data_IF_160700201557
#
_entry.id   IF_160700201557
#
_cell.length_a   1.000
_cell.length_b   1.000
_cell.length_c   1.000
_cell.angle_alpha   90.00
_cell.angle_beta   90.00
_cell.angle_gamma   90.00
#
_symmetry.space_group_name_H-M   'P 1'
#
loop_
_entity.id
_entity.type
_entity.pdbx_description
1 polymer ?
#
# COMPACT_ATOMS: atom_id res chain seq x y z
N UNK A 1 3.57 26.99 -10.49
CA UNK A 1 2.28 27.55 -11.30
C UNK A 1 1.73 28.41 -10.63
N UNK A 2 0.88 29.54 -12.14
CA UNK A 2 0.06 30.25 -11.21
C UNK A 2 -1.45 29.70 -10.78
N UNK A 3 -2.23 29.98 -9.73
CA UNK A 3 -3.77 29.55 -9.42
C UNK A 3 -4.66 29.57 -10.65
N UNK A 4 -4.25 30.58 -11.68
CA UNK A 4 -5.52 30.50 -12.78
C UNK A 4 -5.01 29.24 -13.91
N UNK A 5 -3.34 29.18 -13.68
CA UNK A 5 -2.88 28.22 -14.47
C UNK A 5 -3.46 26.65 -14.60
N UNK A 6 -3.27 26.37 -13.03
CA UNK A 6 -3.90 25.41 -12.17
C UNK A 6 -5.51 25.11 -11.89
N UNK A 7 -6.21 25.97 -12.02
CA UNK A 7 -7.35 25.71 -12.19
C UNK A 7 -8.01 25.60 -13.51
N UNK A 8 -7.30 25.96 -14.13
CA UNK A 8 -7.69 25.84 -15.82
C UNK A 8 -7.71 24.40 -16.18
N UNK A 9 -6.23 24.13 -15.89
CA UNK A 9 -5.60 22.73 -16.28
C UNK A 9 -6.67 21.85 -15.19
N UNK A 10 -6.99 22.33 -14.10
CA UNK A 10 -7.75 21.19 -13.03
C UNK A 10 -9.02 21.00 -14.01
N UNK A 11 -10.02 22.23 -14.21
CA UNK A 11 -11.13 22.41 -14.30
C UNK A 11 -11.49 21.59 -15.63
N UNK A 12 -10.87 21.65 -16.46
CA UNK A 12 -10.45 20.71 -17.86
C UNK A 12 -10.47 19.07 -17.53
N UNK A 13 -9.87 18.70 -16.96
CA UNK A 13 -9.67 17.39 -16.55
C UNK A 13 -10.50 16.84 -15.13
N UNK A 14 -10.67 17.71 -14.30
CA UNK A 14 -11.47 17.32 -13.40
C UNK A 14 -12.81 17.55 -13.35
N UNK A 15 -13.54 18.48 -13.77
CA UNK A 15 -15.19 18.72 -14.29
C UNK A 15 -15.40 17.41 -15.21
N UNK A 16 -14.80 17.34 -16.23
CA UNK A 16 -14.98 16.01 -16.82
C UNK A 16 -15.08 14.57 -16.75
N UNK A 17 -14.70 14.24 -15.21
CA UNK A 17 -14.14 13.26 -14.68
C UNK A 17 -15.05 12.98 -13.33
N UNK A 18 -15.52 13.70 -12.78
CA UNK A 18 -16.41 13.99 -11.16
C UNK A 18 -15.23 13.28 -10.33
N UNK A 19 -14.44 13.33 -10.40
CA UNK A 19 -13.71 12.64 -9.42
C UNK A 19 -12.48 13.02 -8.96
N UNK A 20 -11.71 13.11 -8.15
CA UNK A 20 -10.43 13.28 -7.36
C UNK A 20 -9.15 13.25 -7.44
N UNK A 21 -9.32 11.84 -8.01
CA UNK A 21 -7.96 11.16 -8.01
C UNK A 21 -8.32 10.78 -9.96
N UNK A 22 -7.27 10.50 -10.07
CA UNK A 22 -7.01 10.03 -11.58
C UNK A 22 -5.60 9.38 -11.87
N UNK A 23 -5.47 8.50 -12.44
CA UNK A 23 -4.52 7.69 -12.88
C UNK A 23 -4.49 7.39 -14.31
N UNK A 24 -3.30 7.18 -15.09
CA UNK A 24 -2.43 6.48 -16.42
C UNK A 24 -1.74 5.72 -15.92
N UNK A 25 -1.41 4.96 -17.03
CA UNK A 25 -0.77 3.89 -17.36
C UNK A 25 0.42 4.57 -18.32
N UNK A 26 1.70 4.18 -18.30
CA UNK A 26 2.73 4.84 -19.60
C UNK A 26 3.58 3.63 -19.30
N UNK A 27 3.32 2.01 -20.13
CA UNK A 27 4.04 1.05 -20.13
C UNK A 27 3.47 0.51 -19.08
N UNK A 28 4.65 -0.33 -18.28
CA UNK A 28 4.46 -0.86 -16.88
C UNK A 28 4.54 -0.03 -15.61
N UNK A 29 4.68 1.72 -15.57
CA UNK A 29 4.83 2.90 -14.99
C UNK A 29 3.30 3.43 -14.99
N UNK A 30 2.87 3.29 -13.37
CA UNK A 30 1.52 3.77 -13.21
C UNK A 30 1.65 5.03 -12.83
N UNK A 31 0.73 6.04 -12.83
CA UNK A 31 0.74 7.27 -12.53
C UNK A 31 -0.25 7.56 -11.54
N UNK A 32 -0.38 7.71 -10.31
CA UNK A 32 -1.86 8.17 -9.70
C UNK A 32 -1.58 9.96 -9.23
N UNK A 33 -2.37 10.75 -9.49
CA UNK A 33 -2.95 12.24 -8.73
C UNK A 33 -4.13 12.28 -8.23
N UNK A 34 -3.91 12.95 -6.90
CA UNK A 34 -4.88 13.50 -6.40
C UNK A 34 -4.97 14.76 -5.66
N UNK A 35 -5.89 15.09 -5.63
CA UNK A 35 -6.18 16.20 -5.36
C UNK A 35 -6.98 16.01 -3.56
N UNK A 36 -6.05 16.54 -2.53
CA UNK A 36 -6.28 16.26 -1.09
C UNK A 36 -7.17 17.47 -0.71
N UNK A 37 -6.75 18.72 -0.82
CA UNK A 37 -7.73 19.43 -0.50
C UNK A 37 -7.56 21.00 -1.26
N UNK A 38 -8.57 22.01 -1.84
CA UNK A 38 -8.89 22.54 -2.37
C UNK A 38 -9.13 23.76 -1.59
N UNK A 39 -8.62 24.68 -1.38
CA UNK A 39 -9.19 26.44 -0.55
C UNK A 39 -9.29 27.56 -1.71
N UNK A 40 -9.12 28.68 -0.78
CA UNK A 40 -9.20 30.10 -2.18
C UNK A 40 -7.78 30.49 -1.93
N UNK A 41 -6.98 30.04 -1.08
CA UNK A 41 -5.18 29.92 -0.91
C UNK A 41 -4.44 29.32 -1.88
N UNK A 42 -5.27 27.99 -1.55
CA UNK A 42 -4.21 26.56 -2.08
C UNK A 42 -4.86 25.27 -2.55
N UNK A 43 -4.37 25.28 -3.19
CA UNK A 43 -4.44 23.29 -3.74
C UNK A 43 -3.41 22.47 -3.10
N UNK A 44 -3.91 21.59 -2.43
CA UNK A 44 -2.93 20.08 -1.73
C UNK A 44 -3.54 19.07 -2.63
N UNK A 45 -2.25 18.56 -3.79
CA UNK A 45 -1.98 17.50 -4.22
C UNK A 45 -1.28 16.37 -4.04
N UNK A 46 -1.30 15.28 -3.80
CA UNK A 46 -0.68 14.10 -3.97
C UNK A 46 -0.32 13.57 -5.34
N UNK A 47 0.99 12.75 -5.47
CA UNK A 47 1.47 12.19 -6.44
C UNK A 47 1.67 10.76 -6.04
N UNK A 48 1.70 9.83 -6.58
CA UNK A 48 2.48 8.38 -6.90
C UNK A 48 2.92 7.79 -8.09
N UNK A 49 4.06 7.55 -8.33
CA UNK A 49 5.29 6.85 -8.99
C UNK A 49 4.98 5.45 -8.50
N UNK A 50 4.44 4.69 -9.62
CA UNK A 50 4.76 2.89 -8.99
C UNK A 50 5.24 2.47 -10.34
N UNK A 51 6.27 1.20 -10.44
CA UNK A 51 6.59 0.48 -11.22
C UNK A 51 6.87 -0.66 -10.54
N UNK A 52 7.21 -1.99 -11.51
CA UNK A 52 8.15 -3.19 -10.99
C UNK A 52 9.39 -2.67 -10.84
N UNK A 53 10.09 -3.69 -9.99
CA UNK A 53 11.48 -3.59 -9.83
C UNK A 53 11.77 -4.93 -11.38
N UNK A 54 12.63 -3.50 -12.13
CA UNK A 54 13.05 -4.12 -13.02
C UNK A 54 14.38 -5.07 -13.04
N UNK A 55 15.19 -5.43 -12.70
CA UNK A 55 16.41 -6.59 -12.37
C UNK A 55 16.78 -6.31 -10.59
N UNK A 56 17.28 -7.10 -10.68
CA UNK A 56 18.51 -7.68 -9.25
C UNK A 56 19.62 -5.89 -9.08
N UNK A 57 19.42 -5.78 -10.01
CA UNK A 57 20.36 -4.03 -9.89
C UNK A 57 19.76 -3.10 -10.52
N UNK A 58 18.57 -3.10 -9.95
CA UNK A 58 17.62 -1.78 -10.17
C UNK A 58 17.92 -0.69 -9.30
N UNK A 59 18.69 0.28 -9.19
CA UNK A 59 19.14 1.50 -8.29
C UNK A 59 17.78 2.09 -7.62
N UNK A 60 16.43 1.62 -8.21
CA UNK A 60 15.33 2.24 -7.10
C UNK A 60 14.63 0.86 -6.50
N UNK A 61 15.82 -0.47 -6.18
CA UNK A 61 14.81 -1.06 -5.64
C UNK A 61 16.12 -1.49 -4.96
N UNK A 62 16.32 -0.90 -3.68
CA UNK A 62 16.65 -1.12 -2.56
C UNK A 62 16.41 -1.82 -1.07
N UNK A 63 15.91 -3.22 -1.15
CA UNK A 63 15.06 -3.55 0.04
C UNK A 63 16.08 -4.01 1.49
N UNK A 64 17.14 -3.96 1.31
CA UNK A 64 17.62 -3.32 2.85
C UNK A 64 18.05 -2.00 3.35
N UNK A 65 17.57 -1.14 2.83
CA UNK A 65 17.17 -0.10 3.07
C UNK A 65 16.83 -0.10 4.15
N UNK A 66 17.29 1.39 5.27
CA UNK A 66 16.49 1.72 6.72
C UNK A 66 15.32 2.68 6.53
N UNK A 67 14.01 2.55 7.43
CA UNK A 67 12.93 3.34 7.08
C UNK A 67 13.76 4.80 6.89
N UNK A 68 14.61 5.53 7.67
CA UNK A 68 15.00 6.67 7.85
C UNK A 68 15.24 6.79 5.86
N UNK A 69 16.28 6.05 5.66
CA UNK A 69 16.41 6.26 3.78
C UNK A 69 14.86 6.17 3.02
N UNK A 70 14.03 6.57 3.68
CA UNK A 70 12.65 6.80 2.47
C UNK A 70 12.76 8.54 1.95
N UNK A 71 13.45 9.25 2.78
CA UNK A 71 13.30 10.56 2.52
C UNK A 71 14.53 11.06 1.84
N UNK A 72 15.32 9.95 1.24
CA UNK A 72 16.24 10.12 0.06
C UNK A 72 16.42 9.54 -0.72
N UNK A 73 15.71 10.58 -1.55
CA UNK A 73 15.64 10.04 -2.87
C UNK A 73 16.48 10.04 -3.84
N UNK A 74 17.02 8.51 -4.79
CA UNK A 74 17.77 8.52 -5.46
C UNK A 74 17.59 9.44 -6.89
N UNK A 75 18.77 10.16 -6.89
CA UNK A 75 18.47 10.96 -8.52
C UNK A 75 18.28 9.77 -9.99
N UNK A 76 18.19 8.64 -10.06
CA UNK A 76 18.21 7.69 -10.92
C UNK A 76 16.47 7.64 -11.05
N UNK A 77 15.36 8.13 -10.06
CA UNK A 77 14.52 8.44 -10.15
C UNK A 77 13.91 9.54 -11.05
N UNK A 78 14.47 10.63 -10.86
CA UNK A 78 14.48 11.60 -11.80
C UNK A 78 14.56 11.29 -13.02
N UNK A 79 16.14 10.63 -13.58
CA UNK A 79 16.65 10.27 -14.69
C UNK A 79 15.27 9.53 -15.58
N UNK A 80 14.69 8.75 -14.37
CA UNK A 80 13.62 7.48 -15.10
C UNK A 80 12.45 8.52 -15.54
N UNK A 81 11.93 9.41 -14.87
CA UNK A 81 10.66 10.42 -14.76
C UNK A 81 10.72 11.10 -16.19
N UNK A 82 12.29 11.53 -15.87
CA UNK A 82 12.41 12.72 -17.27
C UNK A 82 12.60 12.05 -18.33
N UNK A 83 12.43 10.43 -18.32
CA UNK A 83 12.13 9.79 -19.13
C UNK A 83 11.18 9.30 -20.08
N UNK A 84 10.12 9.47 -18.82
CA UNK A 84 8.44 9.24 -19.68
C UNK A 84 8.40 10.20 -20.65
N UNK A 85 7.72 9.54 -21.76
CA UNK A 85 7.19 10.13 -23.17
C UNK A 85 5.81 10.54 -22.80
N UNK A 86 5.07 11.41 -23.82
CA UNK A 86 3.98 11.19 -24.01
C UNK A 86 3.15 11.48 -23.00
N UNK A 87 3.14 12.06 -22.11
CA UNK A 87 2.10 12.70 -20.60
C UNK A 87 1.64 13.73 -21.02
N UNK A 88 0.46 13.38 -21.12
CA UNK A 88 -0.29 14.99 -21.41
C UNK A 88 -0.49 15.28 -20.11
N UNK A 89 -1.11 16.85 -20.20
CA UNK A 89 -1.72 17.75 -19.21
C UNK A 89 -3.02 16.86 -18.09
N UNK A 90 -2.89 16.60 -16.88
CA UNK A 90 -1.63 17.25 -15.63
C UNK A 90 -0.58 16.82 -15.43
N UNK A 91 -0.61 15.12 -15.39
CA UNK A 91 0.76 14.60 -15.79
C UNK A 91 1.56 14.68 -15.99
N UNK A 92 1.60 15.47 -17.25
CA UNK A 92 3.38 16.25 -18.03
C UNK A 92 3.55 18.00 -16.77
N UNK A 93 3.34 18.06 -16.01
CA UNK A 93 2.73 19.58 -15.77
C UNK A 93 3.08 19.14 -14.14
N UNK A 94 2.74 18.09 -13.28
CA UNK A 94 3.00 17.43 -12.43
C UNK A 94 4.33 16.47 -12.40
N UNK A 95 4.71 15.43 -13.34
CA UNK A 95 5.77 14.67 -13.15
C UNK A 95 6.96 15.32 -14.19
N UNK A 96 7.11 16.79 -13.75
CA UNK A 96 8.53 17.29 -14.01
C UNK A 96 9.31 17.34 -13.71
N UNK A 97 10.42 16.91 -13.58
CA UNK A 97 11.81 16.72 -12.94
C UNK A 97 12.14 17.82 -12.14
N UNK A 98 12.01 19.14 -12.38
CA UNK A 98 12.71 19.96 -11.84
C UNK A 98 11.64 20.47 -10.88
N UNK A 99 10.18 20.62 -10.91
CA UNK A 99 9.50 20.75 -10.06
C UNK A 99 9.15 19.69 -8.56
N UNK A 100 9.41 18.88 -9.21
CA UNK A 100 9.64 17.63 -8.25
C UNK A 100 10.51 17.78 -7.40
N UNK A 101 12.17 17.61 -7.67
CA UNK A 101 13.12 18.23 -6.48
C UNK A 101 12.53 19.13 -5.45
N UNK A 102 11.76 19.78 -5.70
CA UNK A 102 10.86 20.54 -4.97
C UNK A 102 10.47 20.29 -3.80
N UNK A 103 9.87 19.00 -4.52
CA UNK A 103 8.15 18.48 -3.40
C UNK A 103 9.09 17.46 -2.18
N UNK A 104 7.86 17.50 -1.24
CA UNK A 104 7.70 16.23 -0.48
C UNK A 104 7.59 14.69 -0.76
N UNK A 105 9.17 14.47 -1.40
CA UNK A 105 8.75 13.04 -1.21
C UNK A 105 9.13 11.87 -0.67
N UNK A 106 8.28 10.71 -0.81
CA UNK A 106 8.98 9.86 -0.02
C UNK A 106 8.82 8.60 -0.74
N UNK A 107 10.07 7.80 -1.12
CA UNK A 107 10.46 6.53 -1.77
C UNK A 107 10.13 5.41 -1.11
N UNK A 108 8.46 5.33 -0.91
CA UNK A 108 8.20 4.31 -0.22
C UNK A 108 8.62 2.73 0.01
N UNK A 109 8.93 1.75 0.54
CA UNK A 109 9.30 0.36 0.41
C UNK A 109 8.68 -0.41 0.89
N UNK A 110 7.63 -1.35 0.33
CA UNK A 110 6.34 -1.88 0.35
C UNK A 110 6.93 -3.05 0.95
N UNK A 111 7.00 -3.79 2.16
CA UNK A 111 7.28 -5.23 2.71
C UNK A 111 5.97 -6.06 3.20
N UNK A 112 6.06 -7.50 2.39
CA UNK A 112 5.43 -7.97 3.38
C UNK A 112 5.76 -9.05 4.54
N UNK A 113 5.05 -9.51 5.72
CA UNK A 113 5.74 -9.82 7.07
C UNK A 113 4.66 -11.52 6.77
N UNK A 114 5.36 -12.58 6.90
CA UNK A 114 4.39 -14.28 7.00
C UNK A 114 5.13 -14.84 8.44
N UNK A 115 4.88 -14.48 8.72
CA UNK A 115 5.27 -15.22 10.17
C UNK A 115 4.40 -16.80 10.09
N UNK A 116 5.47 -17.63 10.23
CA UNK A 116 4.81 -19.26 10.58
C UNK A 116 4.19 -19.23 11.53
N UNK A 117 3.05 -20.05 11.13
CA UNK A 117 1.55 -20.46 12.19
C UNK A 117 2.19 -21.28 13.74
N UNK A 118 3.23 -22.35 13.03
CA UNK A 118 4.21 -22.91 14.61
C UNK A 118 4.68 -21.84 15.55
N UNK A 119 5.50 -20.67 14.89
CA UNK A 119 6.01 -19.27 15.99
C UNK A 119 5.35 -18.77 16.66
N UNK A 120 4.38 -17.84 15.95
CA UNK A 120 3.08 -17.52 16.46
C UNK A 120 2.42 -18.33 17.61
N UNK A 121 1.73 -20.17 17.49
CA UNK A 121 1.66 -20.81 18.29
C UNK A 121 2.49 -20.97 19.42
N UNK A 122 3.66 -21.14 19.05
CA UNK A 122 4.99 -21.06 20.03
C UNK A 122 5.10 -19.69 20.91
N UNK A 123 4.60 -18.66 20.83
CA UNK A 123 5.23 -17.81 21.32
C UNK A 123 3.95 -17.34 22.41
N UNK A 124 2.90 -17.31 22.15
CA UNK A 124 1.82 -18.21 22.67
C UNK A 124 1.56 -19.07 23.75
N UNK A 125 2.20 -19.93 23.42
CA UNK A 125 2.13 -20.83 24.41
C UNK A 125 3.47 -20.37 25.37
N UNK A 126 4.32 -20.04 25.30
CA UNK A 126 5.46 -20.06 26.20
C UNK A 126 5.42 -18.77 26.89
N UNK A 127 5.18 -17.29 25.55
CA UNK A 127 5.34 -16.57 26.42
C UNK A 127 3.89 -15.90 26.89
N UNK A 128 2.85 -16.24 26.33
CA UNK A 128 1.59 -15.90 26.49
C UNK A 128 0.95 -14.40 25.61
N UNK A 129 2.12 -14.42 24.49
CA UNK A 129 2.04 -13.68 23.76
C UNK A 129 1.56 -13.47 22.31
N UNK A 130 0.18 -12.79 21.79
CA UNK A 130 -0.32 -12.75 21.07
C UNK A 130 -0.45 -11.98 19.97
N UNK A 131 -0.11 -12.35 18.57
CA UNK A 131 0.63 -11.08 17.36
C UNK A 131 -0.44 -10.92 16.80
N UNK A 132 -0.93 -9.96 16.21
CA UNK A 132 -2.38 -9.58 15.12
C UNK A 132 -2.23 -8.63 13.85
N UNK A 133 -2.81 -8.68 13.11
CA UNK A 133 -2.62 -7.39 11.98
C UNK A 133 -0.69 -7.37 11.41
N UNK A 134 -0.50 -6.14 10.86
CA UNK A 134 1.25 -6.02 10.39
C UNK A 134 1.98 -6.73 11.31
N UNK A 135 1.62 -6.91 12.30
CA UNK A 135 2.70 -7.43 13.10
C UNK A 135 2.96 -8.60 12.89
N UNK A 136 2.24 -9.78 12.28
CA UNK A 136 1.88 -11.20 12.02
C UNK A 136 1.74 -11.44 10.40
N UNK A 137 1.18 -10.84 10.01
CA UNK A 137 0.57 -10.79 8.51
C UNK A 137 0.87 -9.28 7.59
N UNK A 138 1.91 -8.54 7.64
CA UNK A 138 1.54 -7.08 6.91
C UNK A 138 1.54 -7.54 5.04
N UNK A 139 0.67 -6.73 4.71
CA UNK A 139 0.42 -6.72 3.44
C UNK A 139 0.99 -5.49 2.47
N UNK A 140 1.45 -5.33 1.04
CA UNK A 140 1.24 -4.31 0.80
C UNK A 140 0.21 -3.48 1.02
N UNK A 141 0.40 -1.49 0.60
CA UNK A 141 -0.50 -0.66 0.92
C UNK A 141 -1.64 -0.77 -0.64
N UNK A 142 -0.93 -0.81 -1.40
CA UNK A 142 -1.24 -1.42 -2.74
C UNK A 142 -2.03 -2.24 -3.29
N UNK A 143 -3.27 -2.81 -3.80
CA UNK A 143 -3.71 -4.15 -3.64
C UNK A 143 -3.55 -5.16 -2.57
N UNK A 144 -3.45 -4.81 -1.74
CA UNK A 144 -3.78 -5.62 -0.50
C UNK A 144 -5.19 -5.02 0.44
N UNK A 145 -5.45 -5.77 1.62
CA UNK A 145 -6.42 -5.37 2.30
C UNK A 145 -6.02 -5.65 4.32
N UNK A 146 -4.16 -4.92 4.06
CA UNK A 146 -3.88 -5.44 5.12
C UNK A 146 -4.58 -4.93 6.77
N UNK A 147 -5.16 -3.53 6.32
CA UNK A 147 -6.19 -2.70 7.37
C UNK A 147 -7.22 -3.30 8.09
N UNK A 148 -8.34 -3.53 6.72
CA UNK A 148 -9.01 -4.73 6.60
C UNK A 148 -8.99 -5.55 7.99
N UNK A 149 -7.80 -6.44 6.96
CA UNK A 149 -7.66 -7.59 7.75
C UNK A 149 -7.22 -7.77 9.32
N UNK A 150 -6.68 -6.92 9.85
CA UNK A 150 -5.80 -6.35 11.38
C UNK A 150 -7.42 -5.95 11.93
N UNK A 151 -8.29 -5.10 11.67
CA UNK A 151 -9.53 -5.30 12.05
C UNK A 151 -10.25 -6.21 12.50
N UNK A 152 -10.39 -7.07 11.28
CA UNK A 152 -11.02 -8.49 11.41
C UNK A 152 -10.48 -9.35 12.48
N UNK A 153 -9.01 -8.97 12.65
CA UNK A 153 -8.25 -9.88 13.92
C UNK A 153 -8.82 -9.59 15.15
N UNK A 154 -8.31 -8.36 15.41
CA UNK A 154 -9.27 -7.45 16.56
C UNK A 154 -10.23 -7.50 16.90
N UNK A 155 -11.53 -7.42 15.95
CA UNK A 155 -12.79 -8.64 15.98
C UNK A 155 -13.37 -9.63 16.98
N UNK A 156 -12.15 -10.37 15.87
CA UNK A 156 -12.29 -11.83 16.14
C UNK A 156 -11.67 -12.71 17.26
N UNK A 157 -10.15 -12.06 17.33
CA UNK A 157 -9.95 -12.66 18.37
C UNK A 157 -10.93 -12.04 19.97
N UNK A 158 -11.31 -10.95 19.81
CA UNK A 158 -11.72 -10.02 21.29
C UNK A 158 -13.07 -10.93 21.38
N UNK A 159 -13.70 -11.74 20.35
CA UNK A 159 -14.77 -12.37 20.44
C UNK A 159 -14.26 -13.78 21.09
N UNK A 160 -13.09 -14.07 20.55
CA UNK A 160 -12.60 -15.40 21.47
C UNK A 160 -12.54 -15.18 22.79
N UNK A 161 -11.76 -14.31 22.84
CA UNK A 161 -11.06 -14.14 24.31
C UNK A 161 -12.86 -14.36 25.04
N UNK A 162 -13.60 -13.22 24.92
CA UNK A 162 -15.18 -13.11 25.77
C UNK A 162 -15.49 -14.76 25.71
N UNK A 163 -15.67 -15.46 24.64
CA UNK A 163 -16.58 -16.29 24.50
C UNK A 163 -15.83 -17.77 25.46
N UNK A 164 -14.40 -17.24 25.72
CA UNK A 164 -13.32 -18.82 26.43
C UNK A 164 -14.00 -17.73 27.68
N UNK A 165 -13.66 -16.99 28.15
CA UNK A 165 -14.27 -16.57 29.32
C UNK A 165 -15.27 -16.74 30.33
N UNK A 166 -16.50 -16.53 29.28
CA UNK A 166 -17.93 -17.04 29.75
C UNK A 166 -17.84 -18.20 30.21
N UNK A 167 -16.97 -19.21 29.96
CA UNK A 167 -17.24 -20.58 30.07
C UNK A 167 -16.64 -21.23 31.53
N UNK A 168 -15.77 -20.62 31.71
CA UNK A 168 -15.36 -20.95 32.81
C UNK A 168 -14.52 -19.64 34.25
N UNK A 169 -14.75 -19.45 35.39
CA UNK A 169 -13.50 -18.92 35.75
C UNK A 169 -12.38 -19.74 36.47
N UNK A 170 -12.35 -20.74 36.72
CA UNK A 170 -11.72 -21.47 37.59
C UNK A 170 -10.51 -21.98 36.37
N UNK A 171 -10.43 -22.14 35.38
CA UNK A 171 -9.82 -22.68 33.97
C UNK A 171 -9.12 -21.51 32.93
N UNK A 172 -9.38 -19.82 33.59
CA UNK A 172 -9.46 -19.32 31.72
C UNK A 172 -8.14 -19.13 31.35
N UNK A 173 -6.68 -18.97 32.05
CA UNK A 173 -5.70 -18.94 31.19
C UNK A 173 -5.48 -19.98 30.07
N UNK A 174 -5.38 -21.58 30.47
CA UNK A 174 -5.47 -22.50 29.81
C UNK A 174 -6.15 -22.55 28.25
N UNK A 175 -8.01 -22.28 29.04
CA UNK A 175 -8.70 -22.06 28.08
C UNK A 175 -8.76 -21.20 26.78
N UNK A 176 -8.58 -19.97 27.55
CA UNK A 176 -8.10 -18.84 26.39
C UNK A 176 -6.80 -19.16 25.41
N UNK A 177 -5.83 -19.96 26.04
CA UNK A 177 -4.54 -20.42 25.29
C UNK A 177 -4.64 -21.46 24.13
N UNK A 178 -5.63 -22.12 24.51
CA UNK A 178 -6.54 -22.91 23.47
C UNK A 178 -7.13 -22.35 22.78
N UNK A 179 -8.40 -21.51 22.75
CA UNK A 179 -9.15 -20.54 22.16
C UNK A 179 -8.00 -20.11 21.41
N UNK A 180 -7.60 -19.66 21.91
CA UNK A 180 -6.60 -18.42 20.56
C UNK A 180 -5.74 -19.03 19.72
N UNK A 181 -5.21 -20.50 20.34
CA UNK A 181 -4.27 -21.25 19.29
C UNK A 181 -4.87 -21.74 18.46
N UNK A 182 -6.61 -21.90 18.37
CA UNK A 182 -7.36 -22.06 17.19
C UNK A 182 -7.74 -21.01 16.56
N UNK A 183 -7.99 -20.08 17.23
CA UNK A 183 -7.97 -18.43 16.15
C UNK A 183 -7.15 -18.42 15.13
N UNK A 184 -6.07 -18.95 15.80
CA UNK A 184 -4.75 -19.00 14.96
C UNK A 184 -4.57 -19.64 13.43
N UNK A 185 -5.61 -21.19 13.97
CA UNK A 185 -5.65 -21.89 12.90
C UNK A 185 -6.47 -21.64 11.87
N UNK A 186 -7.51 -20.77 12.26
CA UNK A 186 -8.69 -20.41 11.67
C UNK A 186 -8.60 -19.12 10.48
N UNK A 187 -7.25 -18.10 11.36
CA UNK A 187 -7.04 -16.56 10.28
C UNK A 187 -5.89 -17.11 9.98
N UNK A 188 -5.04 -17.73 10.27
CA UNK A 188 -3.80 -17.98 9.51
C UNK A 188 -4.00 -18.06 7.88
N UNK A 189 -4.42 -19.42 7.74
CA UNK A 189 -4.85 -19.49 5.90
C UNK A 189 -4.93 -18.28 5.15
N UNK A 190 -6.26 -17.26 6.01
CA UNK A 190 -6.64 -15.95 5.33
C UNK A 190 -5.49 -15.47 5.29
N UNK A 191 -4.47 -14.91 5.84
CA UNK A 191 -3.55 -14.04 5.96
C UNK A 191 -2.51 -14.82 4.53
N UNK A 192 -2.42 -15.94 4.61
CA UNK A 192 -1.44 -16.90 3.78
C UNK A 192 -2.05 -16.32 1.93
N UNK A 193 -3.41 -16.41 2.03
CA UNK A 193 -4.17 -16.00 1.16
C UNK A 193 -3.98 -14.84 0.79
N UNK A 194 -4.25 -13.53 1.45
CA UNK A 194 -4.23 -12.13 1.57
C UNK A 194 -2.74 -11.78 1.36
N UNK A 195 -1.95 -12.16 1.53
CA UNK A 195 -0.77 -11.95 1.19
C UNK A 195 -0.64 -12.44 -0.40
N UNK A 196 -1.08 -13.44 -0.72
CA UNK A 196 -0.75 -13.96 -2.16
C UNK A 196 -1.70 -13.39 -3.03
N UNK A 197 -2.97 -12.69 -2.55
CA UNK A 197 -3.48 -11.85 -3.71
C UNK A 197 -3.34 -10.62 -3.52
N UNK A 198 -2.69 -10.10 -2.36
CA UNK A 198 -2.32 -8.77 -2.88
C UNK A 198 -1.15 -8.76 -3.65
N UNK A 199 0.04 -9.70 -3.94
CA UNK A 199 0.98 -9.56 -4.94
C UNK A 199 0.72 -9.96 -6.29
N UNK A 200 -0.70 -10.74 -6.57
CA UNK A 200 -1.32 -10.79 -7.67
C UNK A 200 -1.75 -9.34 -7.91
N UNK A 201 -2.10 -8.99 -7.43
CA UNK A 201 -3.07 -7.36 -7.58
C UNK A 201 -2.53 -6.14 -8.02
N UNK A 202 -1.10 -6.37 -7.01
CA UNK A 202 0.26 -5.56 -7.67
C UNK A 202 0.81 -5.63 -8.60
N UNK A 203 1.24 -7.32 -9.32
CA UNK A 203 1.53 -7.62 -10.26
C UNK A 203 1.15 -6.83 -11.65
N UNK A 204 -0.90 -7.47 -11.27
CA UNK A 204 -1.78 -6.70 -12.68
C UNK A 204 -2.02 -5.37 -12.69
N UNK A 205 -1.65 -4.82 -11.35
CA UNK A 205 -1.41 -2.89 -11.93
C UNK A 205 -0.44 -2.71 -12.77
N UNK A 206 0.42 -3.74 -12.65
CA UNK A 206 1.90 -3.54 -13.44
C UNK A 206 2.19 -4.12 -14.99
N UNK A 207 0.75 -4.84 -14.87
CA UNK A 207 0.87 -5.54 -16.42
C UNK A 207 0.56 -4.47 -17.27
N UNK A 208 1.58 -4.69 -18.43
CA UNK A 208 1.47 -4.12 -19.83
C UNK A 208 0.04 -4.40 -20.44
N UNK A 209 -0.81 -3.36 -20.65
CA UNK A 209 -1.66 -3.42 -21.59
C UNK A 209 -1.77 -3.32 -22.77
N UNK A 210 -1.63 -4.69 -23.48
CA UNK A 210 -1.69 -4.95 -25.01
C UNK A 210 -2.69 -4.09 -25.49
N UNK A 211 -2.24 -2.71 -25.87
CA UNK A 211 -3.35 -2.09 -27.00
C UNK A 211 -4.41 -3.11 -28.00
N UNK A 212 -5.22 -3.55 -27.29
CA UNK A 212 -6.35 -3.94 -28.31
C UNK A 212 -7.22 -2.43 -27.71
N UNK A 213 -7.06 -1.61 -28.79
CA UNK A 213 -8.06 -0.34 -28.79
C UNK A 213 -8.75 0.54 -27.54
N UNK A 214 -8.15 1.26 -27.67
CA UNK A 214 -8.62 2.48 -26.87
C UNK A 214 -9.58 3.01 -27.46
N UNK A 215 -11.15 2.77 -27.38
CA UNK A 215 -12.47 3.21 -27.23
C UNK A 215 -13.03 3.25 -25.68
N UNK A 216 -13.06 4.22 -25.28
CA UNK A 216 -13.78 5.17 -24.80
C UNK A 216 -13.86 6.97 -24.53
#
# INVERSE_FOLDING_TARGET
>A
MARKEFDDMFDEVAMQRETNVWEIKNGDVVLNVSINQKTEEEVSLNWIYSRPTRSDQDALHRPDRSSGDAQKIPDELFEEIGGLRNLDSPFSDIFDVEKMRGDRILHWLMRTTSTPLLDSQGLLKTDGVCLIGDAIHAEPIVGGNGANAAILDGLTLADTIYSEQAKSWERIESQLKIGVSKWYDERYPKWVQGAEESQKNIARMHELLLREDARL
#
